data_IF_415048251038
#
_entry.id   IF_415048251038
#
_cell.length_a   1.000
_cell.length_b   1.000
_cell.length_c   1.000
_cell.angle_alpha   90.00
_cell.angle_beta   90.00
_cell.angle_gamma   90.00
#
_symmetry.space_group_name_H-M   'P 1'
#
loop_
_entity.id
_entity.type
_entity.pdbx_description
1 polymer ?
#
# COMPACT_ATOMS: atom_id res chain seq x y z
N UNK A 1 -61.06 36.67 -29.06
CA UNK A 1 -60.22 36.72 -29.94
C UNK A 1 -58.50 35.87 -29.07
N UNK A 2 -57.88 34.64 -29.33
CA UNK A 2 -56.81 35.03 -29.31
C UNK A 2 -56.48 35.01 -27.97
N UNK A 3 -56.14 33.40 -26.80
CA UNK A 3 -54.91 32.38 -27.13
C UNK A 3 -54.01 32.75 -25.97
N UNK A 4 -53.83 31.77 -25.06
CA UNK A 4 -52.30 31.39 -24.98
C UNK A 4 -51.18 31.25 -24.03
N UNK A 5 -50.59 30.73 -23.46
CA UNK A 5 -50.70 29.16 -22.64
C UNK A 5 -49.44 29.11 -22.01
N UNK A 6 -49.34 28.50 -20.98
CA UNK A 6 -48.14 27.69 -20.46
C UNK A 6 -48.04 28.40 -18.97
N UNK A 7 -48.37 27.64 -17.61
CA UNK A 7 -47.83 26.24 -17.16
C UNK A 7 -46.53 26.90 -16.52
N UNK A 8 -45.86 26.53 -15.01
CA UNK A 8 -46.71 25.67 -13.97
C UNK A 8 -46.02 25.40 -13.04
N UNK A 9 -46.65 25.28 -11.57
CA UNK A 9 -46.13 24.74 -9.81
C UNK A 9 -44.58 24.95 -9.55
N UNK A 10 -44.59 24.57 -8.51
CA UNK A 10 -43.30 25.36 -7.72
C UNK A 10 -42.68 24.07 -7.29
N UNK A 11 -41.24 23.79 -6.72
CA UNK A 11 -40.91 23.25 -5.54
C UNK A 11 -39.89 22.22 -6.00
N UNK A 12 -38.34 21.96 -6.38
CA UNK A 12 -37.74 20.91 -5.18
C UNK A 12 -36.53 21.58 -4.85
N UNK A 13 -36.04 21.40 -3.43
CA UNK A 13 -35.42 21.65 -2.81
C UNK A 13 -34.46 20.38 -3.35
N UNK A 14 -33.02 21.32 -3.29
CA UNK A 14 -31.64 19.91 -3.74
C UNK A 14 -31.66 19.26 -2.43
N UNK A 15 -31.76 18.48 -2.50
CA UNK A 15 -31.23 17.10 -1.45
C UNK A 15 -30.06 17.23 -1.88
N UNK A 16 -28.85 17.53 -1.53
CA UNK A 16 -27.60 16.91 -1.14
C UNK A 16 -27.26 15.73 -0.82
N UNK A 17 -27.42 14.66 -1.65
CA UNK A 17 -27.01 13.47 -1.67
C UNK A 17 -25.82 13.31 -1.08
N UNK A 18 -25.40 13.25 0.07
CA UNK A 18 -24.23 13.01 0.88
C UNK A 18 -23.53 11.39 0.13
N UNK A 19 -22.45 11.52 -0.51
CA UNK A 19 -21.56 10.17 -0.52
C UNK A 19 -21.50 9.52 0.13
N UNK A 20 -22.28 8.26 0.13
CA UNK A 20 -22.48 7.39 1.41
C UNK A 20 -21.35 6.84 1.95
N UNK A 21 -20.53 7.46 3.26
CA UNK A 21 -19.36 6.77 3.88
C UNK A 21 -20.22 5.95 4.30
N UNK A 22 -19.93 4.56 3.78
CA UNK A 22 -20.96 3.04 4.00
C UNK A 22 -20.45 3.04 5.64
N UNK A 23 -21.48 2.78 6.48
CA UNK A 23 -21.25 1.59 7.98
C UNK A 23 -20.19 0.81 7.59
N UNK A 24 -19.49 0.87 8.80
CA UNK A 24 -18.89 -0.74 8.96
C UNK A 24 -19.27 -2.07 8.63
N UNK A 25 -20.21 -2.13 8.98
CA UNK A 25 -21.16 -3.52 8.22
C UNK A 25 -20.77 -3.92 6.51
N UNK A 26 -21.05 -2.10 6.00
CA UNK A 26 -21.06 -1.93 4.76
C UNK A 26 -19.60 -2.17 4.05
N UNK A 27 -18.75 -1.87 4.99
CA UNK A 27 -17.01 -2.07 4.50
C UNK A 27 -16.74 -3.47 4.30
N UNK A 28 -17.18 -4.22 5.52
CA UNK A 28 -17.29 -5.40 5.63
C UNK A 28 -17.40 -6.70 4.61
N UNK A 29 -19.15 -5.83 4.21
CA UNK A 29 -19.58 -6.84 3.13
C UNK A 29 -18.52 -6.43 1.90
N UNK A 30 -18.38 -5.11 1.54
CA UNK A 30 -17.67 -5.55 0.06
C UNK A 30 -16.17 -6.04 0.57
N UNK A 31 -15.44 -6.16 1.44
CA UNK A 31 -14.44 -6.37 2.18
C UNK A 31 -15.01 -8.31 1.57
N UNK A 32 -15.62 -8.57 1.63
CA UNK A 32 -15.73 -10.64 2.33
C UNK A 32 -16.39 -10.48 0.46
N UNK A 33 -16.94 -9.86 -0.26
CA UNK A 33 -17.11 -10.02 -1.53
C UNK A 33 -16.06 -9.86 -2.65
N UNK A 34 -14.99 -9.14 -2.37
CA UNK A 34 -13.87 -9.00 -3.20
C UNK A 34 -12.94 -9.90 -2.67
N UNK A 35 -12.62 -10.43 -1.39
CA UNK A 35 -11.82 -11.43 -1.34
C UNK A 35 -12.83 -13.01 -1.33
N UNK A 36 -13.48 -13.29 -2.30
CA UNK A 36 -13.74 -14.73 -2.93
C UNK A 36 -13.53 -14.75 -4.11
N UNK A 37 -13.16 -16.03 -4.10
CA UNK A 37 -12.96 -16.52 -5.67
C UNK A 37 -14.15 -17.01 -6.55
N UNK A 38 -13.56 -17.19 -7.65
CA UNK A 38 -14.60 -17.43 -8.52
C UNK A 38 -15.66 -19.16 -8.59
N UNK A 39 -15.06 -19.55 -7.22
CA UNK A 39 -15.91 -20.86 -7.15
C UNK A 39 -16.56 -20.58 -5.87
N UNK A 40 -16.53 -19.19 -5.16
CA UNK A 40 -17.73 -18.21 -4.20
C UNK A 40 -16.46 -18.91 -2.87
N UNK A 41 -15.42 -19.06 -2.77
CA UNK A 41 -14.34 -20.17 -1.46
C UNK A 41 -14.05 -18.72 -1.09
N UNK A 42 -13.81 -18.48 0.53
CA UNK A 42 -13.51 -17.25 1.03
C UNK A 42 -11.96 -17.27 0.78
N UNK A 43 -10.90 -16.17 0.52
CA UNK A 43 -9.68 -15.90 0.81
C UNK A 43 -9.33 -15.90 2.02
N UNK A 44 -9.53 -16.13 2.98
CA UNK A 44 -9.16 -15.75 4.82
C UNK A 44 -7.73 -14.65 4.93
N UNK A 45 -6.78 -15.31 4.31
CA UNK A 45 -5.45 -14.43 4.43
C UNK A 45 -5.46 -13.21 3.76
N UNK A 46 -6.17 -13.13 2.32
CA UNK A 46 -6.55 -11.86 1.75
C UNK A 46 -7.28 -11.14 2.65
N UNK A 47 -8.61 -11.59 3.08
CA UNK A 47 -9.34 -11.08 3.65
C UNK A 47 -8.83 -10.24 4.55
N UNK A 48 -8.34 -11.08 5.63
CA UNK A 48 -7.33 -10.42 6.81
C UNK A 48 -6.41 -9.50 6.55
N UNK A 49 -5.76 -9.61 5.20
CA UNK A 49 -4.78 -8.43 4.87
C UNK A 49 -5.65 -7.21 4.41
N UNK A 50 -6.53 -7.35 4.03
CA UNK A 50 -7.42 -6.41 3.14
C UNK A 50 -8.58 -5.58 4.52
N UNK A 51 -8.46 -6.30 5.67
CA UNK A 51 -8.84 -5.62 6.66
C UNK A 51 -8.11 -4.53 7.46
N UNK A 52 -6.91 -5.41 7.47
CA UNK A 52 -5.79 -4.40 7.98
C UNK A 52 -5.46 -3.24 7.44
N UNK A 53 -5.23 -3.41 6.02
CA UNK A 53 -4.98 -2.35 5.10
C UNK A 53 -6.04 -0.98 5.40
N UNK A 54 -7.73 -1.66 5.02
CA UNK A 54 -8.64 -0.66 4.85
C UNK A 54 -8.51 -0.18 6.66
N UNK A 55 -8.04 -0.21 7.56
CA UNK A 55 -8.41 0.34 8.88
C UNK A 55 -7.09 1.01 9.17
N UNK A 56 -5.69 1.48 8.25
CA UNK A 56 -4.86 1.98 7.93
C UNK A 56 -4.19 2.20 9.44
N UNK A 57 -4.32 1.20 9.95
CA UNK A 57 -3.45 1.05 11.46
C UNK A 57 -4.27 1.90 12.22
N UNK A 58 -5.43 1.91 12.31
CA UNK A 58 -6.36 2.36 13.52
C UNK A 58 -6.28 1.23 14.13
N UNK A 59 -5.96 0.83 15.60
CA UNK A 59 -6.48 -0.15 15.93
C UNK A 59 -7.86 -0.29 16.61
N UNK A 60 -8.41 0.23 16.87
CA UNK A 60 -10.01 0.76 17.12
C UNK A 60 -10.67 0.34 15.97
N UNK A 61 -10.17 0.77 14.97
CA UNK A 61 -10.85 0.93 12.97
C UNK A 61 -10.83 -0.26 13.03
N UNK A 62 -9.88 -1.03 13.24
CA UNK A 62 -9.10 -2.49 12.94
C UNK A 62 -9.92 -3.65 13.67
N UNK A 63 -9.83 -3.56 15.07
CA UNK A 63 -10.86 -4.12 15.76
C UNK A 63 -12.45 -4.34 15.40
N UNK A 64 -12.99 -3.38 15.06
CA UNK A 64 -14.30 -2.76 14.73
C UNK A 64 -14.66 -3.36 13.22
N UNK A 65 -13.98 -3.06 12.42
CA UNK A 65 -13.89 -4.08 10.86
C UNK A 65 -13.27 -5.92 11.37
N UNK A 66 -13.12 -6.36 12.10
CA UNK A 66 -12.65 -7.22 11.43
C UNK A 66 -14.01 -7.95 13.08
N UNK A 67 -14.91 -7.38 13.84
CA UNK A 67 -16.21 -7.58 14.44
C UNK A 67 -16.86 -7.70 13.06
N UNK A 68 -17.18 -6.73 12.36
CA UNK A 68 -17.98 -6.42 11.34
C UNK A 68 -18.10 -7.58 10.38
N UNK A 69 -17.14 -8.07 10.11
CA UNK A 69 -16.71 -8.94 8.78
C UNK A 69 -16.79 -10.45 10.03
N UNK A 70 -16.06 -10.60 10.75
CA UNK A 70 -17.06 -11.60 11.84
C UNK A 70 -18.05 -12.32 11.53
N UNK A 71 -18.76 -11.62 11.87
CA UNK A 71 -20.50 -11.47 12.08
C UNK A 71 -21.18 -11.20 10.80
N UNK A 72 -20.12 -11.44 9.62
CA UNK A 72 -21.15 -11.50 7.98
C UNK A 72 -20.24 -12.82 7.88
N UNK A 73 -19.67 -13.95 8.10
CA UNK A 73 -19.07 -15.28 7.55
C UNK A 73 -19.63 -16.31 8.12
N UNK A 74 -19.85 -17.79 7.51
CA UNK A 74 -20.14 -18.46 7.99
C UNK A 74 -19.10 -18.77 9.71
N UNK A 75 -19.87 -20.05 10.32
CA UNK A 75 -19.03 -20.61 10.88
C UNK A 75 -17.64 -20.82 11.02
N UNK A 76 -17.67 -21.71 9.97
CA UNK A 76 -16.06 -22.27 9.13
C UNK A 76 -15.14 -20.84 9.00
N UNK A 77 -15.79 -20.40 7.73
CA UNK A 77 -14.71 -18.93 7.09
C UNK A 77 -14.72 -17.97 8.69
N UNK A 78 -15.85 -17.89 9.78
CA UNK A 78 -15.23 -17.28 10.95
C UNK A 78 -13.90 -17.76 11.11
N UNK A 79 -14.29 -19.03 11.59
CA UNK A 79 -12.88 -19.46 12.18
C UNK A 79 -11.46 -19.43 11.70
N UNK A 80 -11.42 -19.43 10.20
CA UNK A 80 -10.40 -19.36 8.76
C UNK A 80 -9.82 -18.24 9.32
N UNK A 81 -11.04 -16.74 9.13
CA UNK A 81 -10.44 -15.58 9.20
C UNK A 81 -9.76 -15.63 10.64
N UNK A 82 -10.21 -15.87 11.78
CA UNK A 82 -9.62 -15.75 12.76
C UNK A 82 -8.53 -15.91 13.15
N UNK A 83 -8.07 -17.37 12.23
CA UNK A 83 -6.61 -18.39 12.15
C UNK A 83 -5.83 -17.30 11.05
N UNK A 84 -6.12 -17.06 10.44
CA UNK A 84 -5.45 -15.71 9.43
C UNK A 84 -5.10 -14.44 10.42
N UNK A 85 -6.28 -13.68 10.71
CA UNK A 85 -6.04 -12.81 11.83
C UNK A 85 -4.79 -13.00 12.85
N UNK A 86 -5.00 -14.52 13.46
CA UNK A 86 -3.72 -14.92 14.13
C UNK A 86 -2.24 -15.19 13.69
N UNK A 87 -2.56 -15.89 12.42
CA UNK A 87 -1.42 -16.03 12.04
C UNK A 87 -0.42 -14.57 11.03
N UNK A 88 -1.44 -13.53 11.23
CA UNK A 88 -0.96 -12.45 10.56
C UNK A 88 -0.19 -11.67 11.45
N UNK A 89 -0.70 -11.99 12.92
CA UNK A 89 -0.51 -11.59 14.18
C UNK A 89 0.88 -12.11 15.18
N UNK A 90 1.13 -13.73 14.48
CA UNK A 90 2.42 -14.40 14.85
C UNK A 90 3.17 -14.34 13.79
N UNK A 91 2.85 -13.85 12.21
CA UNK A 91 4.46 -13.57 11.83
C UNK A 91 4.80 -11.73 12.58
N UNK A 92 3.93 -11.35 13.67
CA UNK A 92 4.58 -9.93 14.81
C UNK A 92 4.52 -10.01 15.85
N UNK A 93 5.45 -10.66 16.34
CA UNK A 93 5.85 -10.33 17.59
C UNK A 93 5.94 -8.65 17.77
N UNK A 94 5.24 -8.34 18.97
CA UNK A 94 5.32 -6.98 19.04
C UNK A 94 6.31 -6.11 18.66
N UNK A 95 5.69 -5.67 17.60
CA UNK A 95 6.49 -4.63 16.24
C UNK A 95 6.61 -3.52 16.74
N UNK A 96 7.27 -2.33 16.88
CA UNK A 96 7.51 -1.32 17.62
C UNK A 96 7.03 -0.08 15.85
N UNK A 97 6.06 0.46 16.73
CA UNK A 97 5.34 1.33 15.31
C UNK A 97 5.62 2.45 15.48
N UNK A 98 5.98 3.05 14.57
CA UNK A 98 6.29 4.27 13.88
C UNK A 98 5.67 5.49 13.27
N UNK A 99 4.43 6.86 13.51
CA UNK A 99 3.55 7.22 12.50
C UNK A 99 4.01 8.29 12.92
N UNK A 100 4.71 8.62 11.30
CA UNK A 100 4.89 9.86 11.13
C UNK A 100 4.51 10.47 9.73
N UNK A 101 4.66 12.04 9.42
CA UNK A 101 4.93 12.16 7.93
C UNK A 101 6.03 12.69 7.27
N UNK A 102 6.68 11.97 6.12
CA UNK A 102 7.35 12.32 5.13
C UNK A 102 8.08 13.23 5.46
N UNK A 103 9.23 13.39 5.43
CA UNK A 103 9.98 14.51 4.90
C UNK A 103 9.93 15.16 3.67
N UNK A 104 10.88 16.94 4.03
CA UNK A 104 10.71 17.99 2.65
C UNK A 104 12.28 18.15 2.53
N UNK A 105 12.17 18.63 1.44
CA UNK A 105 13.56 19.77 0.90
C UNK A 105 13.35 20.82 2.54
N UNK A 106 15.31 20.45 2.92
CA UNK A 106 15.60 21.20 4.07
C UNK A 106 15.11 20.64 5.50
N UNK A 107 14.06 19.88 5.04
CA UNK A 107 13.64 18.90 6.58
C UNK A 107 13.20 17.44 6.48
N UNK A 108 14.36 16.54 6.52
CA UNK A 108 13.98 15.56 6.13
C UNK A 108 14.13 14.54 8.09
N UNK A 109 13.22 14.08 8.15
CA UNK A 109 12.74 13.28 9.43
C UNK A 109 14.08 12.37 10.24
N UNK A 110 15.15 12.49 11.05
CA UNK A 110 16.41 11.81 11.48
C UNK A 110 15.71 10.21 11.18
N UNK A 111 14.62 10.05 12.13
CA UNK A 111 14.03 8.60 12.29
C UNK A 111 13.63 7.76 10.84
N UNK A 112 13.29 8.27 10.17
CA UNK A 112 13.13 8.03 9.08
C UNK A 112 14.43 8.10 7.41
N UNK A 113 15.35 8.65 8.26
CA UNK A 113 16.94 8.80 7.17
C UNK A 113 18.00 8.36 7.74
N UNK A 114 17.74 7.90 8.96
CA UNK A 114 18.69 6.86 9.96
C UNK A 114 19.58 5.94 9.03
N UNK A 115 20.80 5.73 9.62
CA UNK A 115 21.61 5.27 8.45
C UNK A 115 21.37 3.63 8.82
N UNK A 116 20.94 3.04 9.76
CA UNK A 116 20.14 2.34 9.71
C UNK A 116 18.94 2.35 10.50
N UNK A 117 18.07 1.57 10.10
CA UNK A 117 16.33 1.75 10.62
C UNK A 117 16.18 0.81 11.82
N UNK A 118 15.22 0.75 12.71
CA UNK A 118 15.17 0.36 14.06
C UNK A 118 14.49 -0.99 13.51
N UNK A 119 15.11 -2.41 14.12
CA UNK A 119 15.02 -3.37 13.76
C UNK A 119 13.17 -4.00 14.30
N UNK A 120 12.68 -4.51 13.30
CA UNK A 120 11.24 -5.50 13.71
C UNK A 120 10.11 -4.28 13.67
N UNK A 121 10.41 -2.90 13.11
CA UNK A 121 9.52 -2.10 13.31
C UNK A 121 8.85 -1.67 11.86
N UNK A 122 7.50 -1.34 12.11
CA UNK A 122 6.27 -1.00 10.80
C UNK A 122 7.02 0.66 10.96
N UNK A 123 7.03 1.38 10.14
CA UNK A 123 7.01 2.61 10.03
C UNK A 123 5.41 3.31 8.86
N UNK A 124 5.00 4.00 9.65
CA UNK A 124 3.40 4.42 8.80
C UNK A 124 3.45 5.93 8.28
N UNK A 125 4.28 6.07 7.12
CA UNK A 125 4.56 7.07 6.32
C UNK A 125 4.11 7.62 5.15
N UNK A 126 3.21 9.01 4.99
CA UNK A 126 2.70 9.23 3.83
C UNK A 126 1.45 8.39 3.21
N UNK A 127 0.70 7.71 4.91
CA UNK A 127 -0.20 6.19 3.90
C UNK A 127 0.34 5.28 3.93
N UNK A 128 1.50 5.16 3.71
CA UNK A 128 2.08 3.61 3.50
C UNK A 128 2.65 3.22 4.63
N UNK A 129 2.58 1.95 4.95
CA UNK A 129 3.49 0.94 6.11
C UNK A 129 4.58 0.24 5.24
N UNK A 130 5.75 0.64 6.06
CA UNK A 130 7.06 0.10 5.63
C UNK A 130 7.12 -0.62 7.04
N UNK A 131 7.64 -2.50 6.43
CA UNK A 131 8.03 -3.29 7.55
C UNK A 131 9.71 -3.37 7.52
N UNK A 132 10.29 -3.49 8.47
CA UNK A 132 11.89 -3.64 8.72
C UNK A 132 12.11 -5.13 9.09
N UNK A 133 13.04 -5.89 9.04
CA UNK A 133 13.81 -7.25 9.58
C UNK A 133 14.47 -6.61 10.90
N UNK A 134 14.96 -7.88 11.62
CA UNK A 134 16.12 -7.53 12.42
C UNK A 134 17.43 -7.06 12.04
N UNK A 135 17.52 -6.99 11.04
CA UNK A 135 18.86 -5.66 10.62
C UNK A 135 18.46 -4.50 10.46
N UNK A 136 16.99 -4.55 10.42
CA UNK A 136 16.74 -2.53 9.97
C UNK A 136 16.25 -2.20 8.76
N UNK A 137 16.93 -3.79 7.50
CA UNK A 137 16.32 -3.27 5.86
C UNK A 137 14.52 -3.72 5.96
N UNK A 138 14.61 -2.72 5.47
CA UNK A 138 13.06 -2.81 4.72
C UNK A 138 12.13 -3.50 3.76
N UNK A 139 11.92 -4.82 4.17
CA UNK A 139 10.97 -6.15 3.87
C UNK A 139 9.59 -6.07 3.23
N UNK A 140 9.01 -4.74 3.40
CA UNK A 140 7.75 -4.53 2.85
C UNK A 140 6.99 -2.92 2.69
N UNK A 141 6.61 -2.75 1.42
CA UNK A 141 6.08 -0.94 1.57
C UNK A 141 4.38 -1.66 1.11
N UNK A 142 3.23 -1.11 1.68
CA UNK A 142 2.35 -1.55 1.63
C UNK A 142 1.21 -0.53 1.33
N UNK A 143 0.60 -0.12 1.03
CA UNK A 143 -0.59 1.02 0.76
C UNK A 143 -1.73 1.38 -0.19
N UNK A 144 -2.56 2.20 -0.51
CA UNK A 144 -3.51 2.52 -1.67
C UNK A 144 -2.63 3.92 -2.10
N UNK A 145 -2.16 3.55 -3.41
CA UNK A 145 -1.59 4.74 -4.01
C UNK A 145 -2.39 5.64 -4.20
N UNK A 146 -1.78 7.32 -3.31
CA UNK A 146 -2.32 8.58 -4.06
C UNK A 146 -1.30 9.53 -4.89
N UNK A 147 -2.33 9.84 -6.08
CA UNK A 147 -1.58 10.50 -6.97
C UNK A 147 -1.57 12.23 -6.73
N UNK A 148 0.20 12.13 -5.83
CA UNK A 148 0.41 13.39 -4.93
C UNK A 148 1.37 13.58 -5.13
N UNK A 149 2.22 13.91 -5.99
CA UNK A 149 3.91 14.48 -6.11
C UNK A 149 4.58 14.82 -4.78
N UNK A 150 5.73 13.61 -3.95
CA UNK A 150 6.50 13.80 -2.42
C UNK A 150 7.92 14.57 -2.93
N UNK A 151 8.12 15.50 -2.50
CA UNK A 151 9.51 15.82 -2.36
C UNK A 151 10.42 14.40 -3.32
N UNK A 152 11.38 14.95 -3.58
CA UNK A 152 13.06 13.79 -3.56
C UNK A 152 13.92 13.98 -2.84
N UNK A 153 14.76 12.93 -1.93
CA UNK A 153 15.90 13.05 -1.27
C UNK A 153 17.15 12.93 -2.08
N UNK A 154 17.48 13.56 -2.87
CA UNK A 154 18.94 13.36 -4.03
C UNK A 154 19.88 12.48 -3.04
N UNK A 155 20.44 13.32 -1.80
CA UNK A 155 21.09 12.43 -0.78
C UNK A 155 21.01 11.00 -0.55
N UNK A 156 20.00 10.55 0.09
CA UNK A 156 19.82 9.35 0.57
C UNK A 156 19.47 8.63 -0.97
N UNK A 157 18.68 8.88 -2.07
CA UNK A 157 18.84 7.82 -3.23
C UNK A 157 20.33 7.79 -3.66
N UNK A 158 21.22 8.58 -3.14
CA UNK A 158 22.80 8.50 -3.76
C UNK A 158 23.83 7.53 -2.51
N UNK A 159 23.12 7.50 -1.40
CA UNK A 159 23.82 6.56 -0.58
C UNK A 159 22.89 5.31 0.13
N UNK A 160 21.82 5.37 -0.76
CA UNK A 160 21.44 3.81 -0.51
C UNK A 160 21.81 2.58 -1.03
N UNK A 161 21.93 1.77 -0.03
CA UNK A 161 23.01 0.35 0.08
C UNK A 161 24.28 0.45 0.18
N UNK A 162 24.83 1.56 0.33
CA UNK A 162 26.10 1.82 1.10
C UNK A 162 26.99 0.62 0.43
N UNK A 163 27.37 0.24 1.63
CA UNK A 163 28.58 -1.32 0.92
C UNK A 163 28.21 -2.22 -0.08
N UNK A 164 26.94 -2.47 -0.19
CA UNK A 164 26.40 -3.48 -0.67
C UNK A 164 25.86 -3.01 -2.18
N UNK A 165 25.67 -1.57 -2.48
CA UNK A 165 25.19 -1.27 -3.35
C UNK A 165 26.46 -1.12 -4.61
N UNK A 166 25.84 -1.91 -5.67
CA UNK A 166 26.81 -1.94 -7.26
C UNK A 166 26.57 -0.30 -7.83
N UNK A 167 27.60 -0.66 -8.24
CA UNK A 167 28.27 0.44 -9.27
C UNK A 167 27.44 1.28 -10.52
N UNK A 168 26.60 0.61 -10.38
CA UNK A 168 25.20 0.79 -11.32
C UNK A 168 23.63 0.67 -10.86
N UNK A 169 23.74 0.19 -9.57
CA UNK A 169 22.46 0.99 -8.32
C UNK A 169 22.12 2.38 -8.70
N UNK A 170 20.97 2.38 -8.40
CA UNK A 170 20.14 3.47 -7.98
C UNK A 170 19.93 3.89 -6.86
N UNK A 171 19.32 5.00 -5.83
CA UNK A 171 18.22 4.66 -4.85
C UNK A 171 16.94 4.89 -5.28
N UNK A 172 16.50 3.50 -5.43
CA UNK A 172 14.97 3.27 -6.18
C UNK A 172 14.03 3.22 -4.94
N UNK A 173 12.97 3.88 -5.68
CA UNK A 173 11.73 4.28 -4.45
C UNK A 173 10.94 2.61 -4.35
N UNK A 174 10.28 1.98 -3.32
CA UNK A 174 9.76 1.02 -3.85
C UNK A 174 8.31 1.93 -3.55
N UNK A 175 7.52 3.49 -3.30
CA UNK A 175 6.43 3.71 -3.65
C UNK A 175 7.52 4.92 -3.99
N UNK A 176 7.12 5.03 -5.37
CA UNK A 176 7.49 6.68 -6.80
C UNK A 176 7.28 7.73 -5.72
N UNK A 177 7.38 8.93 -6.29
CA UNK A 177 7.64 10.14 -5.90
C UNK A 177 6.40 10.49 -6.17
N UNK A 178 5.98 9.97 -7.28
CA UNK A 178 4.48 10.84 -8.08
C UNK A 178 2.78 10.20 -7.30
N UNK A 179 3.36 8.89 -6.23
CA UNK A 179 2.21 8.22 -5.78
C UNK A 179 2.52 8.49 -4.38
N UNK A 180 3.42 10.14 -3.79
CA UNK A 180 3.31 10.20 -2.04
C UNK A 180 4.12 9.58 -1.62
N UNK A 181 5.10 8.74 -2.49
CA UNK A 181 6.19 8.21 -1.58
C UNK A 181 7.16 8.70 -1.74
N UNK A 182 7.62 8.81 0.25
CA UNK A 182 8.08 9.77 0.89
C UNK A 182 9.74 9.60 -0.13
N UNK A 183 11.10 10.80 0.07
CA UNK A 183 11.61 10.53 -0.07
C UNK A 183 13.10 10.33 0.48
N UNK A 184 12.41 9.91 2.10
CA UNK A 184 13.28 9.31 2.79
C UNK A 184 14.10 7.82 2.75
N UNK A 185 15.03 7.69 3.72
CA UNK A 185 15.41 6.36 3.45
C UNK A 185 14.88 4.89 3.23
N UNK A 186 13.87 5.11 4.03
CA UNK A 186 12.73 4.34 4.44
C UNK A 186 11.80 3.44 3.32
N UNK A 187 12.26 4.72 2.64
CA UNK A 187 11.31 4.06 1.05
C UNK A 187 12.37 4.18 -0.33
N UNK A 188 13.81 3.48 0.26
CA UNK A 188 14.50 3.78 -0.88
C UNK A 188 15.43 2.64 -0.33
N UNK A 189 16.05 1.77 -1.99
CA UNK A 189 17.04 0.17 -1.92
C UNK A 189 17.36 0.42 -2.82
N UNK A 190 18.98 0.32 -2.90
CA UNK A 190 19.63 0.12 -4.29
C UNK A 190 18.88 -0.89 -5.11
N UNK A 191 19.07 -0.03 -6.48
CA UNK A 191 18.00 -0.69 -7.56
C UNK A 191 18.71 -0.60 -8.57
N UNK A 192 19.30 -1.93 -9.57
CA UNK A 192 19.30 -1.73 -10.08
C UNK A 192 19.67 -0.76 -11.62
N UNK A 193 20.56 0.45 -12.18
CA UNK A 193 19.84 1.34 -12.69
C UNK A 193 18.75 1.14 -14.32
N UNK A 194 19.27 0.17 -14.80
CA UNK A 194 18.51 -0.17 -16.22
C UNK A 194 17.09 -0.83 -15.47
N UNK A 195 16.88 -1.92 -14.66
CA UNK A 195 15.61 -1.98 -14.15
C UNK A 195 15.10 -1.00 -13.39
N UNK A 196 15.48 -0.33 -12.47
CA UNK A 196 14.40 0.97 -12.11
C UNK A 196 14.11 1.87 -13.30
N UNK A 197 15.19 2.09 -13.72
CA UNK A 197 14.37 3.47 -15.38
C UNK A 197 13.60 2.62 -16.51
N UNK A 198 13.50 1.05 -16.22
CA UNK A 198 13.21 0.43 -17.07
C UNK A 198 12.03 -0.43 -16.68
N UNK A 199 11.40 -1.78 -16.52
CA UNK A 199 10.81 -2.60 -15.65
C UNK A 199 9.70 -2.04 -14.46
N UNK A 200 10.43 -1.56 -13.77
CA UNK A 200 10.04 -0.63 -12.50
C UNK A 200 9.00 0.56 -12.66
N UNK A 201 9.81 1.38 -13.56
CA UNK A 201 9.20 2.48 -14.31
C UNK A 201 8.20 2.48 -15.34
N UNK A 202 8.37 1.34 -16.08
CA UNK A 202 6.78 0.55 -17.17
C UNK A 202 5.96 0.42 -15.87
N UNK A 203 6.02 -0.33 -14.81
CA UNK A 203 5.23 -0.73 -14.13
C UNK A 203 4.29 0.25 -13.26
N UNK A 204 4.78 1.15 -12.86
CA UNK A 204 5.19 2.51 -11.85
C UNK A 204 3.91 3.14 -12.93
N UNK A 205 4.28 3.71 -14.40
CA UNK A 205 3.22 4.07 -15.34
C UNK A 205 2.06 3.48 -15.83
N UNK A 206 1.95 2.00 -15.20
CA UNK A 206 0.56 1.44 -15.37
C UNK A 206 -0.12 2.17 -14.28
N UNK A 207 0.34 1.80 -13.05
CA UNK A 207 -0.50 2.87 -11.45
C UNK A 207 -0.57 3.75 -11.90
N UNK A 208 0.42 4.56 -12.58
CA UNK A 208 -0.03 6.16 -12.79
C UNK A 208 -1.19 6.13 -13.90
N UNK A 209 -1.52 5.33 -14.86
CA UNK A 209 -2.55 5.78 -16.13
C UNK A 209 -3.96 5.17 -15.28
N UNK A 210 -3.84 3.99 -14.70
CA UNK A 210 -4.69 3.33 -13.32
C UNK A 210 -5.57 4.45 -12.45
N UNK A 211 -4.75 5.35 -11.79
CA UNK A 211 -5.46 6.19 -11.10
C UNK A 211 -5.49 7.28 -11.83
N UNK A 212 -4.65 8.12 -12.97
CA UNK A 212 -5.57 9.09 -13.65
C UNK A 212 -6.90 8.50 -14.70
N UNK A 213 -7.12 7.65 -14.47
CA UNK A 213 -8.49 6.68 -15.06
C UNK A 213 -9.51 6.97 -13.86
N UNK A 214 -9.34 7.07 -13.25
CA UNK A 214 -10.12 7.30 -11.83
C UNK A 214 -10.28 5.85 -10.54
N UNK A 215 -9.44 4.93 -11.39
CA UNK A 215 -9.32 3.54 -10.21
C UNK A 215 -8.61 3.86 -9.10
N UNK A 216 -9.34 2.98 -8.56
CA UNK A 216 -8.17 2.61 -7.17
C UNK A 216 -7.00 1.56 -7.81
N UNK A 217 -5.61 1.82 -6.81
CA UNK A 217 -4.44 1.10 -7.34
C UNK A 217 -4.08 0.63 -5.40
N UNK A 218 -4.33 -0.22 -5.02
CA UNK A 218 -3.45 -0.85 -3.98
C UNK A 218 -2.25 -1.94 -4.26
N UNK A 219 -0.96 -1.45 -3.47
CA UNK A 219 0.09 -2.07 -4.09
C UNK A 219 0.80 -2.81 -2.81
N UNK A 220 1.24 -3.91 -2.21
CA UNK A 220 2.05 -4.61 -1.54
C UNK A 220 3.14 -5.24 -2.29
N UNK A 221 4.61 -4.49 -2.26
CA UNK A 221 5.68 -4.83 -2.42
C UNK A 221 6.47 -5.65 -1.39
N UNK A 222 7.10 -6.45 -1.30
CA UNK A 222 7.85 -7.74 -0.97
C UNK A 222 9.09 -7.41 -1.16
N UNK A 223 10.58 -7.46 -0.42
CA UNK A 223 11.71 -7.12 -0.66
C UNK A 223 12.20 -8.34 -0.63
N UNK A 224 13.20 -8.87 -1.71
CA UNK A 224 13.67 -10.54 -1.06
C UNK A 224 15.10 -10.08 -1.07
N UNK A 225 15.54 -10.24 0.12
CA UNK A 225 17.16 -10.46 0.28
C UNK A 225 17.99 -11.80 0.77
N UNK A 226 19.06 -11.94 -0.01
CA UNK A 226 19.79 -13.12 -0.11
C UNK A 226 21.09 -12.56 1.14
N UNK A 227 20.61 -13.67 2.37
CA UNK A 227 21.79 -13.22 3.29
C UNK A 227 21.79 -12.32 4.01
N UNK A 228 23.09 -11.47 4.33
CA UNK A 228 23.27 -10.31 5.20
C UNK A 228 23.16 -8.76 4.75
N UNK A 229 22.90 -9.12 3.13
CA UNK A 229 23.12 -8.05 2.02
C UNK A 229 22.02 -6.98 2.28
N UNK A 230 22.31 -5.58 2.48
CA UNK A 230 21.62 -4.45 2.09
C UNK A 230 21.17 -4.19 0.45
N UNK A 231 21.73 -4.76 0.04
CA UNK A 231 21.11 -5.00 -1.57
C UNK A 231 19.75 -5.81 -1.82
N UNK A 232 19.19 -5.81 -2.10
CA UNK A 232 17.93 -6.80 -2.35
C UNK A 232 18.34 -7.34 -3.76
N UNK A 233 18.14 -9.04 -3.83
CA UNK A 233 17.97 -9.53 -5.00
C UNK A 233 16.12 -9.40 -5.94
N UNK A 234 15.23 -9.62 -5.42
CA UNK A 234 14.38 -8.86 -6.22
C UNK A 234 13.19 -8.45 -5.18
N UNK A 235 11.93 -8.51 -6.14
CA UNK A 235 11.10 -8.06 -5.83
C UNK A 235 9.59 -8.84 -6.14
N UNK A 236 8.74 -8.97 -5.22
CA UNK A 236 7.42 -9.67 -5.32
C UNK A 236 6.69 -8.30 -5.48
N UNK A 237 5.84 -7.60 -6.29
CA UNK A 237 4.89 -6.72 -6.27
C UNK A 237 3.08 -7.37 -6.61
N UNK A 238 2.86 -7.43 -5.06
CA UNK A 238 1.26 -7.46 -5.32
C UNK A 238 0.26 -6.44 -5.39
N UNK A 239 -0.06 -6.30 -6.95
CA UNK A 239 -1.20 -4.85 -6.74
C UNK A 239 -2.69 -5.10 -7.06
N UNK A 240 -3.58 -4.62 -7.36
CA UNK A 240 -5.32 -4.73 -7.11
C UNK A 240 -5.09 -3.41 -8.01
N UNK A 241 -5.90 -3.71 -9.18
CA UNK A 241 -6.01 -2.27 -9.71
C UNK A 241 -7.71 -2.52 -10.09
N UNK A 242 -8.86 -1.34 -9.38
CA UNK A 242 -9.89 -1.72 -9.45
C UNK A 242 -10.82 -3.04 -9.08
N UNK A 243 -10.69 -3.92 -8.38
CA UNK A 243 -10.71 -5.08 -7.79
C UNK A 243 -9.86 -6.16 -8.45
N UNK A 244 -9.28 -5.86 -9.48
CA UNK A 244 -8.18 -6.98 -9.90
C UNK A 244 -7.11 -7.13 -9.79
N UNK A 245 -6.68 -8.39 -8.66
CA UNK A 245 -5.48 -8.61 -8.53
C UNK A 245 -4.46 -9.10 -9.44
N UNK A 246 -3.31 -9.03 -9.48
CA UNK A 246 -2.29 -9.04 -10.61
C UNK A 246 -0.89 -9.20 -9.42
N UNK A 247 0.03 -9.98 -9.92
CA UNK A 247 1.15 -10.36 -9.77
C UNK A 247 2.63 -10.13 -10.10
N UNK A 248 3.74 -9.24 -10.57
CA UNK A 248 4.71 -8.99 -10.70
C UNK A 248 5.89 -9.48 -9.96
N UNK A 249 6.91 -10.23 -10.63
CA UNK A 249 7.87 -10.43 -10.27
C UNK A 249 9.35 -9.84 -10.61
N UNK A 250 10.14 -8.70 -10.00
CA UNK A 250 11.58 -8.66 -10.62
C UNK A 250 12.86 -8.95 -9.88
N UNK A 251 14.23 -9.92 -10.65
CA UNK A 251 15.08 -9.45 -10.30
C UNK A 251 15.81 -8.12 -10.20
N UNK A 252 16.61 -7.50 -9.13
CA UNK A 252 17.26 -6.86 -9.41
C UNK A 252 18.68 -6.71 -9.70
N UNK A 253 18.19 -6.81 -10.81
CA UNK A 253 19.54 -6.66 -12.25
C UNK A 253 19.12 -6.40 -13.90
N UNK A 254 20.31 -5.95 -14.58
CA UNK A 254 19.48 -5.33 -15.53
C UNK A 254 18.10 -5.96 -16.34
N UNK A 255 17.20 -5.75 -16.78
CA UNK A 255 15.81 -5.67 -17.29
C UNK A 255 15.21 -6.29 -16.34
N UNK A 256 15.32 -6.45 -15.55
CA UNK A 256 14.07 -7.11 -14.30
C UNK A 256 14.03 -8.65 -14.38
N UNK A 257 14.71 -9.35 -15.16
CA UNK A 257 14.55 -11.13 -15.76
C UNK A 257 14.92 -11.54 -14.96
#
# INVERSE_FOLDING_TARGET
MTNDSISGLPGQSGTHIPAAVGSTASVAASLIAGHRGANGALDAPALAAGVARRAGGDDDARAALEAAVGAQLSPVESGEFAAALDASAAGGGDRDRIVMDGGSKGDWPPELNARDLQPNTDYVVNGYTYQTDGQGRVTSAEGQLDLKTADRNSYQQGVSGREDRLPDDQGGHLIASIFNGPGDRVNLVPMNGNFNMGAWRDMERGFENALEAGKDVDVKIDVIYSSDSTRPEGFVINSEIDGVAQTDTFFNRPGGV
#
